data_IF_474574681170
#
_entry.id   IF_474574681170
#
_cell.length_a   1.000
_cell.length_b   1.000
_cell.length_c   1.000
_cell.angle_alpha   90.00
_cell.angle_beta   90.00
_cell.angle_gamma   90.00
#
_symmetry.space_group_name_H-M   'P 1'
#
loop_
_entity.id
_entity.type
_entity.pdbx_description
1 polymer ?
#
# COMPACT_ATOMS: atom_id res chain seq x y z
N UNK A 1 7.75 -27.37 2.05
CA UNK A 1 6.67 -26.56 0.65
C UNK A 1 6.53 -25.35 1.49
N UNK A 2 7.03 -24.31 1.00
CA UNK A 2 7.41 -22.48 1.56
C UNK A 2 6.44 -22.27 1.15
N UNK A 3 5.23 -22.17 2.13
CA UNK A 3 4.04 -21.32 1.71
C UNK A 3 4.37 -20.24 2.33
N UNK A 4 5.17 -18.90 1.91
CA UNK A 4 4.82 -17.95 2.16
C UNK A 4 3.35 -17.40 2.58
N UNK A 5 2.39 -16.75 3.66
CA UNK A 5 1.08 -16.47 3.93
C UNK A 5 0.77 -15.57 1.98
N UNK A 6 0.11 -15.93 1.31
CA UNK A 6 -0.89 -15.33 -0.06
C UNK A 6 -1.52 -14.49 0.79
N UNK A 7 -1.01 -12.89 0.13
CA UNK A 7 -1.40 -12.13 0.49
C UNK A 7 -2.90 -12.09 -0.11
N UNK A 8 -3.34 -12.96 -1.19
CA UNK A 8 -4.84 -12.82 -1.44
C UNK A 8 -5.37 -13.81 -0.23
N UNK A 9 -4.74 -14.45 0.21
CA UNK A 9 -5.35 -15.50 1.24
C UNK A 9 -5.36 -14.92 2.63
N UNK A 10 -4.21 -13.84 3.27
CA UNK A 10 -4.98 -13.00 3.94
C UNK A 10 -5.52 -12.23 3.73
N UNK A 11 -5.77 -11.65 2.66
CA UNK A 11 -7.16 -10.66 2.18
C UNK A 11 -7.92 -11.68 2.72
N UNK A 12 -8.50 -12.79 1.76
CA UNK A 12 -9.69 -13.81 2.04
C UNK A 12 -9.94 -13.73 4.01
N UNK A 13 -9.31 -13.85 4.77
CA UNK A 13 -9.52 -14.06 6.06
C UNK A 13 -10.09 -12.79 6.93
N UNK A 14 -9.18 -11.60 6.15
CA UNK A 14 -9.91 -9.82 6.72
C UNK A 14 -11.02 -9.93 6.59
N UNK A 15 -11.17 -10.27 4.57
CA UNK A 15 -13.07 -10.26 4.54
C UNK A 15 -13.48 -11.08 5.48
N UNK A 16 -13.27 -12.16 5.38
CA UNK A 16 -14.47 -13.42 6.16
C UNK A 16 -14.34 -12.86 7.87
N UNK A 17 -13.46 -12.09 8.24
CA UNK A 17 -13.67 -11.84 9.78
C UNK A 17 -14.17 -10.24 10.13
N UNK A 18 -14.20 -9.80 8.90
CA UNK A 18 -15.12 -8.41 8.62
C UNK A 18 -15.96 -8.32 7.69
N UNK A 19 -15.71 -7.37 7.04
CA UNK A 19 -16.29 -7.55 5.44
C UNK A 19 -15.44 -6.76 4.42
N UNK A 20 -15.89 -6.92 3.34
CA UNK A 20 -15.04 -6.04 1.93
C UNK A 20 -15.11 -4.61 2.21
N UNK A 21 -15.90 -4.04 2.57
CA UNK A 21 -16.20 -2.91 2.88
C UNK A 21 -14.82 -2.05 3.99
N UNK A 22 -15.44 -2.94 5.38
CA UNK A 22 -14.34 -2.37 6.40
C UNK A 22 -12.75 -2.71 5.62
N UNK A 23 -12.12 -3.81 5.07
CA UNK A 23 -11.29 -4.06 4.70
C UNK A 23 -10.82 -2.81 3.53
N UNK A 24 -11.50 -2.66 2.81
CA UNK A 24 -12.01 -1.33 2.08
C UNK A 24 -11.43 -0.02 2.92
N UNK A 25 -11.93 0.21 3.64
CA UNK A 25 -12.29 1.62 4.57
C UNK A 25 -10.82 1.64 5.34
N UNK A 26 -10.21 -0.03 5.90
CA UNK A 26 -9.14 -0.13 6.62
C UNK A 26 -7.65 0.23 5.76
N UNK A 27 -8.06 -0.35 4.13
CA UNK A 27 -6.64 -0.05 3.51
C UNK A 27 -6.88 1.24 2.82
N UNK A 28 -8.09 1.90 2.46
CA UNK A 28 -7.85 3.24 1.90
C UNK A 28 -7.24 4.00 2.58
N UNK A 29 -6.33 4.59 1.84
CA UNK A 29 -5.99 5.77 1.90
C UNK A 29 -6.42 6.87 1.26
N UNK A 30 -5.70 8.29 1.63
CA UNK A 30 -6.66 9.51 1.59
C UNK A 30 -6.85 9.52 -0.28
N UNK A 31 -6.39 8.84 -1.20
CA UNK A 31 -6.31 8.75 -2.54
C UNK A 31 -7.73 8.04 -3.01
N UNK A 32 -8.38 7.34 -2.34
CA UNK A 32 -9.82 6.87 -2.65
C UNK A 32 -9.26 5.47 -3.30
N UNK A 33 -8.08 4.89 -3.12
CA UNK A 33 -7.92 3.26 -3.78
C UNK A 33 -7.34 2.54 -2.30
N UNK A 34 -7.95 1.70 -1.99
CA UNK A 34 -8.39 1.02 -3.05
C UNK A 34 -10.51 1.07 -2.91
N UNK A 35 -10.96 0.17 -3.87
CA UNK A 35 -12.68 0.19 -3.69
C UNK A 35 -13.13 -1.43 -3.72
N UNK A 36 -14.78 -1.00 -3.58
CA UNK A 36 -14.90 -2.34 -3.11
C UNK A 36 -14.87 -3.17 -4.38
N UNK A 37 -15.59 -2.90 -5.99
CA UNK A 37 -15.67 -3.54 -6.95
C UNK A 37 -14.01 -4.10 -7.15
N UNK A 38 -12.62 -3.61 -6.96
CA UNK A 38 -11.77 -3.83 -7.21
C UNK A 38 -11.34 -5.29 -5.99
N UNK A 39 -11.48 -5.11 -4.86
CA UNK A 39 -11.18 -6.22 -3.79
C UNK A 39 -12.32 -7.24 -4.47
N UNK A 40 -13.20 -7.58 -4.79
CA UNK A 40 -14.53 -8.41 -5.46
C UNK A 40 -13.70 -9.18 -6.63
N UNK A 41 -13.11 -8.20 -7.54
CA UNK A 41 -12.59 -8.48 -8.77
C UNK A 41 -11.80 -9.33 -8.43
N UNK A 42 -10.64 -9.11 -7.57
CA UNK A 42 -9.48 -9.86 -6.90
C UNK A 42 -9.61 -11.09 -6.89
N UNK A 43 -10.76 -11.15 -5.55
CA UNK A 43 -10.77 -11.97 -5.05
C UNK A 43 -11.52 -13.37 -5.80
N UNK A 44 -12.41 -12.92 -7.14
CA UNK A 44 -12.90 -13.65 -7.93
C UNK A 44 -12.00 -14.20 -8.63
N UNK A 45 -10.33 -13.39 -8.53
CA UNK A 45 -9.68 -13.83 -9.90
C UNK A 45 -9.94 -13.29 -11.32
N UNK A 46 -10.92 -12.11 -11.07
CA UNK A 46 -11.13 -11.82 -12.53
C UNK A 46 -10.35 -10.56 -13.03
N UNK A 47 -9.55 -9.84 -11.99
CA UNK A 47 -9.07 -8.90 -11.76
C UNK A 47 -7.59 -9.01 -13.12
N UNK A 48 -7.69 -8.21 -14.09
CA UNK A 48 -6.28 -8.42 -14.82
C UNK A 48 -5.85 -7.28 -15.25
N UNK A 49 -5.85 -6.60 -13.90
CA UNK A 49 -4.50 -5.22 -13.50
C UNK A 49 -3.57 -5.76 -12.82
N UNK A 50 -3.02 -4.55 -12.74
CA UNK A 50 -1.61 -3.97 -11.69
C UNK A 50 -2.28 -4.72 -10.57
N UNK A 51 -1.61 -5.82 -9.35
CA UNK A 51 -2.10 -5.69 -8.33
C UNK A 51 -1.17 -5.54 -7.17
N UNK A 52 -0.09 -5.68 -7.68
CA UNK A 52 0.92 -5.30 -6.65
C UNK A 52 0.82 -3.89 -5.55
N UNK A 53 0.47 -2.97 -6.16
CA UNK A 53 -0.26 -1.76 -5.13
C UNK A 53 -1.24 -2.73 -3.76
N UNK A 54 -2.22 -3.60 -4.61
CA UNK A 54 -2.70 -4.19 -3.37
C UNK A 54 -2.58 -4.83 -2.39
N UNK A 55 -1.14 -5.83 -3.01
CA UNK A 55 -0.58 -6.95 -2.59
C UNK A 55 0.34 -5.84 -1.38
N UNK A 56 0.81 -4.51 -1.90
CA UNK A 56 1.74 -4.33 -1.16
C UNK A 56 0.89 -3.65 0.33
N UNK A 57 -0.25 -2.99 0.34
CA UNK A 57 -1.10 -2.36 1.46
C UNK A 57 -1.50 -3.32 2.61
N UNK A 58 -1.53 -5.13 1.34
CA UNK A 58 -2.25 -6.12 2.28
C UNK A 58 -0.78 -6.37 3.39
N UNK A 59 -0.46 -6.75 2.45
CA UNK A 59 1.14 -6.75 3.06
C UNK A 59 1.60 -6.06 4.15
N UNK A 60 1.42 -4.80 4.29
CA UNK A 60 1.72 -3.58 5.15
C UNK A 60 0.94 -3.08 6.36
N UNK A 61 -0.77 -3.67 5.97
CA UNK A 61 -1.39 -3.66 7.01
C UNK A 61 -2.01 -4.83 8.12
N UNK A 62 -2.23 -6.06 7.48
CA UNK A 62 -1.98 -7.36 7.79
C UNK A 62 -0.85 -8.14 7.85
N UNK A 63 -0.47 -8.29 6.91
CA UNK A 63 1.20 -8.92 7.46
C UNK A 63 2.50 -8.41 8.16
N UNK A 64 2.22 -6.80 8.52
CA UNK A 64 2.98 -6.13 9.45
C UNK A 64 4.73 -5.79 8.75
N UNK A 65 4.49 -6.33 7.38
CA UNK A 65 5.55 -5.69 6.52
C UNK A 65 6.19 -4.09 7.16
N UNK A 66 6.76 -4.12 7.39
CA UNK A 66 7.78 -2.94 7.65
C UNK A 66 8.51 -2.69 6.83
N UNK A 67 9.27 -1.08 6.50
CA UNK A 67 10.21 -0.70 6.03
C UNK A 67 11.13 0.54 6.75
N UNK A 68 12.40 0.49 6.45
CA UNK A 68 12.96 1.80 7.01
C UNK A 68 13.28 2.88 6.33
N UNK A 69 12.37 3.88 6.95
CA UNK A 69 12.45 5.54 6.60
C UNK A 69 13.40 6.10 6.63
N UNK A 70 13.80 6.94 6.11
CA UNK A 70 15.34 8.09 6.96
C UNK A 70 14.97 8.77 7.49
N UNK A 71 13.55 9.74 7.60
CA UNK A 71 12.83 10.59 8.10
C UNK A 71 11.68 9.72 9.26
N UNK A 72 11.13 8.91 8.91
CA UNK A 72 9.70 8.68 10.19
C UNK A 72 10.35 7.35 10.58
N UNK A 73 11.59 6.68 10.79
CA UNK A 73 12.00 5.53 11.24
C UNK A 73 11.56 4.10 10.19
N UNK A 74 11.04 3.32 11.36
CA UNK A 74 10.88 2.37 11.36
C UNK A 74 8.78 2.45 10.83
N UNK A 75 8.34 2.42 9.37
CA UNK A 75 7.26 2.44 9.13
C UNK A 75 6.89 0.97 8.51
N UNK A 76 5.08 1.17 8.55
CA UNK A 76 4.46 -0.11 7.52
C UNK A 76 4.44 0.57 6.23
N UNK A 77 4.79 -0.44 5.58
CA UNK A 77 4.50 -0.65 3.75
C UNK A 77 3.57 -0.01 3.01
N UNK A 78 2.66 0.02 3.66
CA UNK A 78 1.41 0.85 3.35
C UNK A 78 1.72 2.07 4.13
N UNK A 79 2.12 2.63 4.65
CA UNK A 79 2.46 4.45 5.36
C UNK A 79 3.52 4.54 4.35
N UNK A 80 4.76 3.93 3.77
CA UNK A 80 5.59 4.25 2.81
C UNK A 80 4.86 4.63 1.24
N UNK A 81 4.36 3.70 1.08
CA UNK A 81 3.47 3.85 -0.25
C UNK A 81 2.76 5.67 0.00
N UNK A 82 1.48 5.78 1.11
CA UNK A 82 1.02 6.81 0.97
C UNK A 82 2.26 8.09 1.13
N UNK A 83 3.18 7.80 1.86
CA UNK A 83 3.79 9.69 1.66
C UNK A 83 4.79 9.74 0.88
N UNK A 84 4.99 8.63 0.09
CA UNK A 84 5.37 8.63 -0.97
C UNK A 84 4.48 9.34 -2.02
N UNK A 85 2.94 9.32 -2.50
CA UNK A 85 2.29 9.74 -2.89
C UNK A 85 1.79 10.91 -2.63
N UNK A 86 1.60 11.62 -1.55
CA UNK A 86 1.44 12.92 -0.84
C UNK A 86 2.36 14.46 -1.87
N UNK A 87 1.47 15.37 -2.61
CA UNK A 87 1.94 16.16 -2.93
C UNK A 87 2.83 16.77 -2.45
N UNK A 88 3.98 17.89 -2.98
CA UNK A 88 4.81 18.47 -1.87
C UNK A 88 3.94 19.64 -1.39
N UNK A 89 4.47 19.85 -0.36
CA UNK A 89 3.53 20.56 0.56
C UNK A 89 4.83 21.62 1.54
N UNK A 90 5.15 22.85 0.90
CA UNK A 90 6.64 23.31 1.51
C UNK A 90 5.99 23.77 3.21
N UNK A 91 5.03 23.82 3.73
CA UNK A 91 4.27 24.14 4.56
C UNK A 91 4.06 23.43 6.20
N UNK A 92 4.85 22.20 5.64
CA UNK A 92 5.74 21.34 6.58
C UNK A 92 6.94 21.13 6.87
N UNK A 93 7.96 21.05 7.47
CA UNK A 93 9.57 20.34 7.19
C UNK A 93 9.38 19.46 7.21
N UNK A 94 8.57 18.36 8.08
CA UNK A 94 8.43 16.84 7.85
C UNK A 94 8.53 16.77 6.53
N UNK A 95 7.27 16.98 5.64
CA UNK A 95 6.63 16.72 4.55
C UNK A 95 7.71 17.12 3.40
N UNK A 96 8.51 18.09 3.87
CA UNK A 96 9.87 18.79 3.19
C UNK A 96 10.54 17.55 2.77
N UNK A 97 11.37 16.80 4.12
CA UNK A 97 12.36 16.05 4.02
C UNK A 97 11.53 14.75 3.81
N UNK A 98 10.42 14.49 4.13
CA UNK A 98 9.92 13.32 3.48
C UNK A 98 9.96 13.18 1.77
N UNK A 99 9.93 14.33 1.26
CA UNK A 99 9.36 14.62 -0.25
C UNK A 99 10.89 14.52 -0.70
N UNK A 100 11.73 14.92 0.24
CA UNK A 100 13.71 15.05 -0.80
C UNK A 100 14.03 13.61 -0.28
N UNK A 101 13.57 12.98 0.39
CA UNK A 101 14.03 11.44 0.56
C UNK A 101 13.69 11.02 -0.02
N UNK A 102 12.10 10.81 -0.13
CA UNK A 102 11.45 9.49 -1.10
C UNK A 102 12.30 9.63 -2.44
N UNK A 103 12.48 10.84 -3.26
CA UNK A 103 13.29 11.02 -4.49
C UNK A 103 14.51 10.00 -4.63
N UNK A 104 15.38 9.41 -3.38
CA UNK A 104 16.28 8.59 -3.49
C UNK A 104 16.02 7.53 -3.14
N UNK A 105 15.00 7.39 -2.33
CA UNK A 105 14.55 6.21 -1.91
C UNK A 105 14.81 4.70 -2.70
N UNK A 106 14.98 3.56 -2.34
CA UNK A 106 14.99 2.24 -2.97
C UNK A 106 14.12 1.57 -2.70
N UNK A 107 12.78 2.36 -1.93
CA UNK A 107 11.22 2.24 -1.85
C UNK A 107 10.50 2.87 -2.32
N UNK A 108 10.77 3.95 -3.41
CA UNK A 108 9.99 5.06 -4.21
C UNK A 108 9.50 3.76 -5.52
N UNK A 109 8.21 3.82 -5.29
CA UNK A 109 7.36 3.23 -6.60
C UNK A 109 7.31 4.61 -7.60
N UNK A 110 7.83 5.56 -7.01
CA UNK A 110 7.55 6.72 -8.44
C UNK A 110 8.82 7.07 -9.41
N UNK A 111 9.60 6.90 -8.97
CA UNK A 111 10.75 6.60 -9.66
C UNK A 111 10.79 5.34 -10.82
N UNK A 112 10.54 4.56 -10.38
CA UNK A 112 10.63 3.40 -11.72
C UNK A 112 9.04 3.95 -12.64
N UNK A 113 8.97 5.18 -13.23
CA UNK A 113 8.28 5.47 -14.25
C UNK A 113 8.31 3.70 -15.48
N UNK A 114 6.94 2.99 -15.04
CA UNK A 114 5.84 2.72 -16.10
C UNK A 114 4.88 2.76 -15.64
N UNK A 115 4.39 4.13 -16.50
CA UNK A 115 3.40 4.50 -16.69
C UNK A 115 3.49 5.17 -18.18
N UNK A 116 3.69 4.52 -19.69
CA UNK A 116 2.94 4.68 -20.79
C UNK A 116 2.54 3.83 -20.91
#
# INVERSE_FOLDING_TARGET
>A
MSSQPDWLETLREAVAKTSQRRVVEALRGGNGYPSETLLSQVLSGKYRGRTERLQRLVEGHYLGCTVECPVLGEITRDRCDHEQRKPFAATNPQRVALFRACRGCEHNASDKGEDA
#
